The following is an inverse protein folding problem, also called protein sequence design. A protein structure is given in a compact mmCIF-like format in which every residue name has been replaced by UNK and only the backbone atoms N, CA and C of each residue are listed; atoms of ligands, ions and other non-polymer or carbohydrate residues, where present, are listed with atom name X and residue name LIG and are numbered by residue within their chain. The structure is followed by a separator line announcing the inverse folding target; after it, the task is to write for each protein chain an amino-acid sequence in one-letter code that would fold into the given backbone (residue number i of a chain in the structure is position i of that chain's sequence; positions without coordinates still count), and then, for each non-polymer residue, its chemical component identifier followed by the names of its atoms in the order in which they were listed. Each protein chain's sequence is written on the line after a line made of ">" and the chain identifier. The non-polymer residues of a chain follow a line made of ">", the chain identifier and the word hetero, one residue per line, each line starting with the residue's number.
data_IF_613787874600
#
_entry.id   IF_613787874600
#
_cell.length_a   1.000
_cell.length_b   1.000
_cell.length_c   1.000
_cell.angle_alpha   90.00
_cell.angle_beta   90.00
_cell.angle_gamma   90.00
#
_symmetry.space_group_name_H-M   'P 1'
#
loop_
_entity.id
_entity.type
_entity.pdbx_description
1 polymer ?
#
# COMPACT_ATOMS: atom_id res chain seq x y z
N UNK A 1 61.47 -29.94 3.91
CA UNK A 1 60.47 -30.13 5.11
C UNK A 1 59.00 -29.44 5.08
N UNK A 2 57.89 -30.19 5.21
CA UNK A 2 56.01 -29.20 4.81
C UNK A 2 56.27 -27.26 4.62
N UNK A 3 55.82 -27.46 3.11
CA UNK A 3 55.40 -26.31 2.87
C UNK A 3 54.16 -25.79 3.99
N UNK A 4 53.47 -24.40 4.12
CA UNK A 4 53.15 -24.26 4.76
C UNK A 4 52.13 -23.06 3.83
N UNK A 5 51.07 -23.92 3.48
CA UNK A 5 50.08 -23.23 2.44
C UNK A 5 49.46 -22.10 3.04
N UNK A 6 49.44 -20.79 2.83
CA UNK A 6 48.51 -20.27 3.30
C UNK A 6 47.19 -19.28 2.53
N UNK A 7 46.29 -20.74 2.59
CA UNK A 7 45.12 -20.07 2.31
C UNK A 7 44.13 -19.13 2.66
N UNK A 8 44.45 -17.81 2.01
CA UNK A 8 43.59 -16.89 1.84
C UNK A 8 42.15 -17.26 1.22
N UNK A 9 41.21 -17.73 2.11
CA UNK A 9 39.49 -17.37 0.85
C UNK A 9 39.37 -16.34 1.37
N UNK A 10 39.72 -15.67 0.60
CA UNK A 10 38.65 -14.36 0.43
C UNK A 10 37.55 -14.78 -0.34
N UNK A 11 36.16 -14.53 0.61
CA UNK A 11 35.53 -15.25 0.12
C UNK A 11 34.43 -14.01 -0.70
N UNK A 12 34.22 -14.24 -1.97
CA UNK A 12 33.82 -13.30 -2.45
C UNK A 12 31.90 -13.08 -1.85
N UNK A 13 31.85 -11.93 -1.54
CA UNK A 13 30.55 -11.57 -1.10
C UNK A 13 30.01 -10.84 -2.32
N UNK A 14 28.96 -11.57 -3.11
CA UNK A 14 28.44 -10.92 -3.99
C UNK A 14 27.04 -10.19 -3.76
N UNK A 15 26.86 -8.66 -3.20
CA UNK A 15 27.07 -7.78 -2.88
C UNK A 15 25.62 -7.23 -4.08
N UNK A 16 24.56 -8.39 -4.84
CA UNK A 16 23.98 -7.85 -5.43
C UNK A 16 23.13 -6.90 -4.71
N UNK A 17 23.44 -5.44 -5.51
CA UNK A 17 23.07 -4.58 -5.58
C UNK A 17 21.49 -4.28 -6.21
N UNK A 18 20.48 -4.76 -5.50
CA UNK A 18 19.28 -4.32 -5.99
C UNK A 18 18.82 -2.97 -6.47
N UNK A 19 19.01 -2.54 -7.61
CA UNK A 19 18.39 -1.27 -8.02
C UNK A 19 16.63 -0.63 -7.42
N UNK A 20 16.64 -0.29 -6.16
CA UNK A 20 15.88 0.33 -5.83
C UNK A 20 15.06 0.83 -6.78
N UNK A 21 14.07 0.52 -6.89
CA UNK A 21 12.73 0.98 -8.27
C UNK A 21 12.20 2.21 -7.24
N UNK A 22 12.75 3.37 -7.72
CA UNK A 22 12.09 4.98 -7.95
C UNK A 22 10.43 4.57 -7.84
N UNK A 23 9.80 4.46 -6.44
CA UNK A 23 8.49 5.21 -6.12
C UNK A 23 8.64 6.25 -5.63
N UNK A 24 7.26 6.76 -6.36
CA UNK A 24 6.80 7.99 -5.96
C UNK A 24 6.22 8.02 -4.60
N UNK A 25 5.24 7.33 -4.71
CA UNK A 25 4.29 7.34 -3.88
C UNK A 25 4.52 5.70 -2.60
N UNK A 26 5.67 5.88 -2.31
CA UNK A 26 5.84 5.18 -0.95
C UNK A 26 6.51 5.27 -0.33
N UNK A 27 6.31 6.35 0.44
CA UNK A 27 6.93 7.38 1.91
C UNK A 27 5.79 6.15 2.91
N UNK A 28 6.11 6.39 3.52
CA UNK A 28 5.55 5.62 4.98
C UNK A 28 4.14 6.93 5.19
N UNK A 29 3.94 7.92 4.56
CA UNK A 29 3.02 8.52 4.78
C UNK A 29 1.73 7.95 3.67
N UNK A 30 2.49 7.65 1.86
CA UNK A 30 1.45 7.23 0.83
C UNK A 30 1.11 5.98 1.64
N UNK A 31 1.88 5.22 2.72
CA UNK A 31 1.41 3.67 2.61
C UNK A 31 0.49 3.71 4.33
N UNK A 32 0.34 4.97 4.89
CA UNK A 32 -0.38 5.23 6.13
C UNK A 32 -1.51 3.93 6.03
N UNK A 33 -2.79 4.20 5.36
CA UNK A 33 -3.65 3.42 4.37
C UNK A 33 -3.79 2.08 3.91
N UNK A 34 -2.46 1.26 3.92
CA UNK A 34 -2.17 0.29 3.47
C UNK A 34 -3.28 -0.76 3.89
N UNK A 35 -3.65 -0.89 5.74
CA UNK A 35 -4.40 -1.43 6.03
C UNK A 35 -5.64 -1.66 5.90
N UNK A 36 -6.72 -0.52 4.44
CA UNK A 36 -7.42 -0.34 4.84
C UNK A 36 -8.10 -1.31 2.90
N UNK A 37 -7.29 -1.16 2.58
CA UNK A 37 -7.11 -1.91 1.39
C UNK A 37 -8.12 -3.45 1.65
N UNK A 38 -8.97 -3.58 0.89
CA UNK A 38 -9.62 -4.64 0.29
C UNK A 38 -10.89 -4.44 0.30
N UNK A 39 -11.66 -5.42 0.16
CA UNK A 39 -13.10 -5.67 0.10
C UNK A 39 -13.76 -6.09 1.38
N UNK A 40 -14.88 -5.30 1.78
CA UNK A 40 -15.38 -4.76 2.65
C UNK A 40 -16.64 -5.24 3.11
N UNK A 41 -17.32 -5.84 4.04
CA UNK A 41 -18.45 -6.17 4.49
C UNK A 41 -18.68 -4.61 5.42
N UNK A 42 -19.66 -4.26 5.33
CA UNK A 42 -19.79 -2.89 6.26
C UNK A 42 -20.94 -3.63 7.12
N UNK A 43 -21.29 -2.90 8.80
CA UNK A 43 -22.37 -3.30 9.10
C UNK A 43 -23.00 -2.55 10.21
N UNK A 44 -24.32 -2.05 10.60
CA UNK A 44 -24.73 -1.13 11.54
C UNK A 44 -24.23 -1.42 12.75
N UNK A 45 -24.46 -1.15 13.63
CA UNK A 45 -24.18 -0.97 15.40
C UNK A 45 -25.07 -2.05 15.46
N UNK A 46 -26.65 -2.62 14.85
CA UNK A 46 -27.22 -3.95 15.28
C UNK A 46 -26.67 -5.43 14.43
N UNK A 47 -25.55 -5.04 13.93
CA UNK A 47 -25.36 -6.20 13.03
C UNK A 47 -26.02 -6.07 11.60
N UNK A 48 -27.23 -5.48 11.12
CA UNK A 48 -27.78 -5.31 9.84
C UNK A 48 -26.49 -4.37 8.81
N UNK A 49 -26.59 -5.24 7.79
CA UNK A 49 -25.57 -4.87 6.29
C UNK A 49 -25.54 -3.77 6.06
N UNK A 50 -25.25 -2.44 5.64
CA UNK A 50 -25.18 -1.19 5.33
C UNK A 50 -24.27 -1.08 3.92
N UNK A 51 -23.50 -1.91 3.75
CA UNK A 51 -23.37 -2.06 2.20
C UNK A 51 -22.22 -3.00 2.43
N UNK A 52 -21.27 -2.50 1.04
CA UNK A 52 -20.09 -2.89 0.54
C UNK A 52 -19.08 -2.51 -0.06
N UNK A 53 -17.98 -2.14 0.38
CA UNK A 53 -16.85 -1.44 -0.17
C UNK A 53 -15.41 -2.21 -0.99
N UNK A 54 -15.18 -1.89 -1.96
CA UNK A 54 -14.01 -2.15 -2.32
C UNK A 54 -13.13 -1.08 -2.54
N UNK A 55 -12.39 -1.38 -2.15
CA UNK A 55 -10.64 -0.35 -1.60
C UNK A 55 -9.40 -0.95 -2.27
N UNK A 56 -8.89 -0.04 -3.18
CA UNK A 56 -8.02 -0.68 -4.36
C UNK A 56 -6.55 0.38 -4.10
N UNK A 57 -5.67 0.09 -4.52
CA UNK A 57 -4.80 1.43 -4.38
C UNK A 57 -4.60 2.01 -6.59
N UNK A 58 -4.80 2.99 -6.93
CA UNK A 58 -4.80 3.38 -8.45
C UNK A 58 -3.47 4.38 -8.43
N UNK A 59 -3.01 4.82 -9.76
CA UNK A 59 -2.03 5.73 -10.23
C UNK A 59 -0.87 5.45 -9.63
N UNK A 60 -0.54 4.15 -9.45
CA UNK A 60 0.95 3.83 -8.81
C UNK A 60 0.90 3.67 -7.60
N UNK A 61 0.12 3.63 -6.59
CA UNK A 61 0.01 3.21 -4.55
C UNK A 61 0.07 4.94 -4.42
N UNK A 62 -0.07 6.20 -5.16
CA UNK A 62 -0.54 7.52 -5.24
C UNK A 62 -1.98 7.92 -4.47
N UNK A 63 -2.91 6.82 -4.71
CA UNK A 63 -4.12 6.98 -4.78
C UNK A 63 -5.13 5.85 -3.97
N UNK A 64 -5.68 5.90 -3.08
CA UNK A 64 -6.44 4.88 -2.25
C UNK A 64 -8.06 5.25 -2.87
N UNK A 65 -8.28 4.14 -3.94
CA UNK A 65 -9.69 4.37 -4.50
C UNK A 65 -10.83 3.17 -3.81
N UNK A 66 -12.03 4.30 -3.25
CA UNK A 66 -12.79 3.06 -2.51
C UNK A 66 -14.72 3.42 -3.57
N UNK A 67 -15.08 2.06 -3.50
CA UNK A 67 -15.77 2.20 -4.54
C UNK A 67 -16.94 1.25 -3.19
N UNK A 68 -18.11 2.22 -3.07
CA UNK A 68 -19.32 1.92 -2.21
C UNK A 68 -20.35 1.41 -3.00
N UNK A 69 -21.04 0.22 -2.24
CA UNK A 69 -22.78 0.39 -2.31
C UNK A 69 -23.14 -0.29 -1.58
N UNK A 70 -24.12 0.52 -1.47
CA UNK A 70 -25.52 0.59 -0.64
C UNK A 70 -25.94 -1.19 -0.49
N UNK A 71 -26.10 -1.93 0.61
CA UNK A 71 -27.48 -3.22 0.68
C UNK A 71 -28.52 -2.57 0.38
N UNK A 72 -28.67 -1.51 0.58
CA UNK A 72 -30.26 -0.76 -0.14
C UNK A 72 -30.45 -0.49 -1.60
N UNK A 73 -30.45 -0.90 -2.63
CA UNK A 73 -31.45 -0.27 -3.54
C UNK A 73 -30.93 0.74 -4.23
N UNK A 74 -30.22 1.94 -5.06
CA UNK A 74 -30.03 2.94 -5.70
C UNK A 74 -29.20 4.16 -5.25
N UNK A 75 -28.27 3.38 -4.48
CA UNK A 75 -27.01 4.25 -3.71
C UNK A 75 -26.06 3.59 -4.06
N UNK A 76 -24.86 4.70 -4.42
CA UNK A 76 -23.75 4.16 -4.37
C UNK A 76 -22.37 5.27 -4.29
N UNK A 77 -20.95 5.07 -4.45
CA UNK A 77 -20.46 5.99 -4.03
C UNK A 77 -19.37 5.56 -4.69
N UNK A 78 -18.47 6.61 -4.39
CA UNK A 78 -16.80 6.76 -5.14
C UNK A 78 -16.44 7.95 -4.56
N UNK A 79 -14.80 7.26 -3.53
CA UNK A 79 -14.11 8.16 -2.82
C UNK A 79 -12.89 8.02 -3.56
N UNK A 80 -11.91 9.32 -2.72
CA UNK A 80 -10.30 9.07 -3.36
C UNK A 80 -9.57 9.74 -2.16
N UNK A 81 -8.90 9.12 -1.52
CA UNK A 81 -7.95 9.75 -0.91
C UNK A 81 -6.52 9.66 -0.99
N UNK A 82 -5.66 10.36 -0.74
CA UNK A 82 -4.29 10.43 -1.26
C UNK A 82 -3.40 11.27 -0.05
N UNK A 83 -2.26 11.07 -0.32
CA UNK A 83 -1.38 12.25 0.37
C UNK A 83 -1.03 13.40 -0.46
N UNK A 84 -1.12 14.26 0.17
CA UNK A 84 -0.49 15.72 -0.77
C UNK A 84 0.59 16.34 0.44
N UNK A 85 1.66 15.80 -0.52
CA UNK A 85 3.17 16.44 -0.25
C UNK A 85 3.47 17.70 -0.38
N UNK A 86 3.01 18.61 -0.71
CA UNK A 86 3.34 19.98 -0.63
C UNK A 86 2.58 20.40 -0.04
N UNK A 87 1.18 19.81 1.08
CA UNK A 87 0.98 20.92 1.65
C UNK A 87 0.81 19.75 3.67
N UNK A 88 1.40 18.70 3.34
CA UNK A 88 1.74 18.05 4.66
C UNK A 88 0.85 17.25 5.09
N UNK A 89 -0.16 16.90 4.23
CA UNK A 89 -1.90 16.53 4.72
C UNK A 89 -2.25 15.25 3.72
N UNK A 90 -3.42 14.41 4.30
CA UNK A 90 -4.35 13.51 3.56
C UNK A 90 -5.69 14.56 3.21
N UNK A 91 -5.71 14.49 1.86
CA UNK A 91 -6.95 14.94 1.27
C UNK A 91 -8.17 13.91 0.85
N UNK A 92 -9.61 14.16 0.74
CA UNK A 92 -10.41 13.05 0.43
C UNK A 92 -11.06 14.27 -0.66
N UNK A 93 -11.43 13.18 -1.76
CA UNK A 93 -12.24 13.59 -2.83
C UNK A 93 -13.87 12.49 -2.38
N UNK A 94 -14.82 12.89 -2.99
CA UNK A 94 -16.12 12.57 -3.23
C UNK A 94 -16.54 12.53 -4.68
#
# INVERSE_FOLDING_TARGET
>A
MKQNLLSIIFGLIIVTATAQQSCKCCSDDHRAFDFWEGTWTVTNPDGAIAGYSTITKIQNNCIIDENWKSASPGYTGTSHNFYNSKLDRWEQLW
#
